data_IF_130839263029
#
_entry.id   IF_130839263029
#
_cell.length_a   1.000
_cell.length_b   1.000
_cell.length_c   1.000
_cell.angle_alpha   90.00
_cell.angle_beta   90.00
_cell.angle_gamma   90.00
#
_symmetry.space_group_name_H-M   'P 1'
#
loop_
_entity.id
_entity.type
_entity.pdbx_description
1 polymer ?
#
# COMPACT_ATOMS: atom_id res chain seq x y z
N UNK A 1 2.65 28.39 -26.15
CA UNK A 1 1.12 27.98 -25.71
C UNK A 1 0.67 27.63 -27.44
N UNK A 2 0.75 26.28 -27.33
CA UNK A 2 -0.22 25.24 -27.67
C UNK A 2 -0.02 23.86 -27.30
N UNK A 3 -0.79 23.34 -25.76
CA UNK A 3 -0.94 21.92 -25.75
C UNK A 3 -2.04 21.78 -25.90
N UNK A 4 -2.41 20.87 -27.27
CA UNK A 4 -3.20 20.76 -28.25
C UNK A 4 -4.32 19.35 -27.25
N UNK A 5 -4.37 19.68 -25.87
CA UNK A 5 -4.66 18.59 -24.97
C UNK A 5 -6.08 18.63 -24.88
N UNK A 6 -7.13 19.74 -25.56
CA UNK A 6 -8.04 19.50 -25.27
C UNK A 6 -8.89 20.72 -25.95
N UNK A 7 -8.62 20.91 -27.41
CA UNK A 7 -9.46 21.74 -28.47
C UNK A 7 -10.84 21.26 -28.84
N UNK A 8 -11.18 20.02 -29.03
CA UNK A 8 -12.33 19.17 -29.38
C UNK A 8 -12.78 18.61 -28.14
N UNK A 9 -13.85 18.82 -27.53
CA UNK A 9 -14.71 18.28 -26.96
C UNK A 9 -15.90 17.47 -28.26
N UNK A 10 -15.96 15.93 -27.54
CA UNK A 10 -16.94 14.95 -28.36
C UNK A 10 -15.66 14.08 -28.97
N UNK A 11 -14.70 13.61 -28.75
CA UNK A 11 -13.94 12.11 -29.33
C UNK A 11 -13.32 11.29 -28.00
N UNK A 12 -13.67 11.04 -26.89
CA UNK A 12 -12.83 10.57 -26.06
C UNK A 12 -12.47 9.18 -26.26
N UNK A 13 -13.57 8.31 -26.70
CA UNK A 13 -13.48 7.04 -27.34
C UNK A 13 -12.54 6.48 -28.18
N UNK A 14 -12.13 7.41 -29.31
CA UNK A 14 -11.07 6.69 -30.45
C UNK A 14 -9.79 7.88 -30.10
N UNK A 15 -9.32 8.50 -29.30
CA UNK A 15 -8.14 9.31 -28.87
C UNK A 15 -7.65 8.07 -27.49
N UNK A 16 -8.05 7.60 -26.84
CA UNK A 16 -7.56 6.62 -25.75
C UNK A 16 -7.02 5.31 -26.77
N UNK A 17 -7.97 4.59 -27.17
CA UNK A 17 -7.45 3.20 -28.08
C UNK A 17 -6.12 3.82 -29.22
N UNK A 18 -6.47 5.00 -29.71
CA UNK A 18 -5.47 5.49 -30.55
C UNK A 18 -3.78 5.42 -30.07
N UNK A 19 -3.88 5.97 -28.35
CA UNK A 19 -2.87 5.92 -27.57
C UNK A 19 -2.10 4.78 -27.29
N UNK A 20 -3.09 3.68 -27.19
CA UNK A 20 -2.91 2.38 -26.61
C UNK A 20 -2.10 1.94 -27.90
N UNK A 21 -2.39 2.05 -28.95
CA UNK A 21 -1.66 1.49 -29.96
C UNK A 21 -0.04 1.85 -30.71
N UNK A 22 0.33 2.91 -30.13
CA UNK A 22 1.23 3.44 -30.23
C UNK A 22 2.89 2.54 -29.60
N UNK A 23 3.86 2.33 -30.15
CA UNK A 23 4.68 1.88 -29.70
C UNK A 23 5.63 1.87 -28.40
N UNK A 24 5.78 3.40 -28.31
CA UNK A 24 5.72 4.07 -27.23
C UNK A 24 5.27 4.16 -25.99
N UNK A 25 3.85 3.73 -25.91
CA UNK A 25 2.83 3.02 -24.74
C UNK A 25 3.46 1.85 -23.87
N UNK A 26 3.96 1.02 -25.04
CA UNK A 26 4.14 -0.58 -24.68
C UNK A 26 5.64 -0.10 -23.97
N UNK A 27 6.30 0.40 -24.63
CA UNK A 27 7.76 0.81 -23.81
C UNK A 27 7.49 1.18 -22.31
N UNK A 28 6.75 2.43 -22.30
CA UNK A 28 6.37 3.04 -20.70
C UNK A 28 5.71 2.27 -19.73
N UNK A 29 4.67 1.44 -20.38
CA UNK A 29 3.68 0.35 -19.24
C UNK A 29 4.93 -0.37 -18.82
N UNK A 30 5.83 -1.34 -19.68
CA UNK A 30 7.10 -1.94 -19.27
C UNK A 30 8.25 -1.14 -18.45
N UNK A 31 8.43 -0.12 -18.53
CA UNK A 31 9.81 0.57 -17.73
C UNK A 31 8.79 0.75 -16.41
N UNK A 32 7.05 1.35 -16.44
CA UNK A 32 6.59 1.49 -15.46
C UNK A 32 6.12 -0.08 -14.98
N UNK A 33 6.15 -1.23 -15.16
CA UNK A 33 6.09 -2.25 -14.51
C UNK A 33 7.44 -2.58 -13.47
N UNK A 34 8.97 -2.33 -14.20
CA UNK A 34 10.18 -2.86 -14.08
C UNK A 34 9.97 -1.97 -12.49
N UNK A 35 9.75 -0.68 -12.68
CA UNK A 35 9.79 0.79 -11.68
C UNK A 35 9.04 0.01 -10.56
N UNK A 36 7.84 -0.26 -10.86
CA UNK A 36 6.87 -0.65 -9.53
C UNK A 36 7.64 -2.52 -8.86
N UNK A 37 7.96 -2.61 -9.70
CA UNK A 37 8.77 -4.23 -9.57
C UNK A 37 10.02 -4.58 -8.21
N UNK A 38 10.84 -3.04 -8.78
CA UNK A 38 12.12 -2.58 -8.22
C UNK A 38 11.59 -2.16 -6.89
N UNK A 39 10.54 -0.98 -7.23
CA UNK A 39 10.13 -0.11 -5.59
C UNK A 39 9.42 -1.54 -4.59
N UNK A 40 9.39 -2.21 -5.03
CA UNK A 40 8.34 -3.40 -4.09
C UNK A 40 9.79 -4.10 -3.58
N UNK A 41 10.29 -4.38 -4.50
CA UNK A 41 11.54 -5.46 -4.18
C UNK A 41 12.67 -5.03 -3.09
N UNK A 42 13.06 -3.10 -3.14
CA UNK A 42 13.82 -2.62 -2.23
C UNK A 42 12.91 -2.39 -1.20
N UNK A 43 11.59 -1.68 -1.20
CA UNK A 43 10.58 -1.86 0.03
C UNK A 43 10.93 -3.04 0.90
N UNK A 44 10.43 -4.56 0.71
CA UNK A 44 10.86 -5.81 1.38
C UNK A 44 12.22 -5.71 1.38
N UNK A 45 13.19 -5.28 1.07
CA UNK A 45 14.68 -5.50 1.41
C UNK A 45 14.80 -5.10 2.47
N UNK A 46 14.04 -3.41 2.39
CA UNK A 46 14.68 -2.61 3.76
C UNK A 46 14.00 -2.61 4.99
N UNK A 47 12.59 -2.56 4.31
CA UNK A 47 11.28 -2.31 5.75
C UNK A 47 10.99 -4.06 6.12
N UNK A 48 11.35 -4.98 5.49
CA UNK A 48 10.81 -6.17 6.27
C UNK A 48 12.19 -7.09 7.06
N UNK A 49 13.20 -6.65 6.00
CA UNK A 49 14.37 -7.16 6.32
C UNK A 49 15.39 -6.88 7.00
N UNK A 50 15.96 -5.37 6.69
CA UNK A 50 16.84 -4.80 7.35
C UNK A 50 16.42 -4.18 8.40
N UNK A 51 15.10 -3.65 8.48
CA UNK A 51 14.77 -2.63 9.89
C UNK A 51 14.94 -3.81 10.91
N UNK A 52 14.33 -5.07 11.00
CA UNK A 52 14.52 -6.37 11.50
C UNK A 52 15.36 -6.44 12.16
N UNK A 53 16.36 -6.67 11.36
CA UNK A 53 18.32 -6.71 12.23
C UNK A 53 18.71 -5.73 12.42
N UNK A 54 18.42 -4.47 12.51
CA UNK A 54 18.80 -3.39 12.86
C UNK A 54 18.18 -2.79 14.61
N UNK A 55 17.15 -2.74 13.93
CA UNK A 55 16.29 -2.73 15.63
C UNK A 55 16.23 -3.31 16.62
N UNK A 56 15.87 -4.98 16.23
CA UNK A 56 16.20 -6.13 17.12
C UNK A 56 14.41 -6.74 17.28
N UNK A 57 14.79 -8.07 16.59
CA UNK A 57 12.71 -8.54 16.66
C UNK A 57 12.42 -9.05 17.93
N UNK A 58 13.34 -8.91 19.41
CA UNK A 58 12.60 -8.95 20.77
C UNK A 58 12.07 -7.50 21.38
N UNK A 59 12.75 -6.16 20.58
CA UNK A 59 12.39 -4.68 20.73
C UNK A 59 11.11 -4.35 20.20
N UNK A 60 10.25 -4.82 20.20
CA UNK A 60 8.83 -4.37 19.43
C UNK A 60 8.37 -3.42 19.45
N UNK A 61 8.53 -2.14 20.62
CA UNK A 61 8.08 -1.15 20.57
C UNK A 61 9.58 0.12 19.85
N UNK A 62 10.73 -0.39 19.78
CA UNK A 62 11.80 -0.07 19.05
C UNK A 62 11.84 -0.18 17.35
N UNK A 63 11.09 -1.27 17.35
CA UNK A 63 10.48 -2.03 15.89
C UNK A 63 9.72 -0.81 15.36
N UNK A 64 8.52 -0.84 16.05
CA UNK A 64 7.58 0.27 15.91
C UNK A 64 8.04 1.63 15.10
N UNK A 65 8.91 2.20 16.29
CA UNK A 65 9.58 3.37 16.14
C UNK A 65 10.56 3.58 15.01
N UNK A 66 10.78 2.56 14.21
CA UNK A 66 12.03 2.23 13.27
C UNK A 66 10.68 2.67 11.96
N UNK A 67 9.70 1.63 12.09
CA UNK A 67 8.60 1.14 11.10
C UNK A 67 8.36 2.50 10.83
N UNK A 68 7.43 3.38 11.93
CA UNK A 68 7.34 4.48 11.65
C UNK A 68 8.00 5.66 10.95
N UNK A 69 8.81 5.97 11.40
CA UNK A 69 9.92 6.50 11.25
C UNK A 69 10.25 6.46 9.34
N UNK A 70 10.35 5.39 8.91
CA UNK A 70 10.48 4.73 7.44
C UNK A 70 8.89 5.19 6.95
N UNK A 71 8.06 5.02 7.28
CA UNK A 71 7.00 5.06 6.75
C UNK A 71 6.40 6.65 6.19
N UNK A 72 7.04 7.78 7.76
CA UNK A 72 6.74 8.92 7.69
C UNK A 72 7.39 9.64 6.34
N UNK A 73 9.21 8.93 6.62
CA UNK A 73 9.71 9.27 5.22
C UNK A 73 9.20 9.09 3.93
N UNK A 74 8.46 8.26 3.64
CA UNK A 74 7.40 7.60 2.72
C UNK A 74 6.61 8.44 2.31
N UNK A 75 5.64 8.87 3.09
CA UNK A 75 4.70 9.49 2.99
C UNK A 75 4.89 11.44 2.73
N UNK A 76 6.27 11.28 3.13
CA UNK A 76 6.61 12.97 2.90
C UNK A 76 7.06 13.09 1.70
N UNK A 77 7.71 12.13 0.93
CA UNK A 77 8.13 12.01 -0.25
C UNK A 77 7.16 11.80 -1.13
N UNK A 78 5.98 10.80 -0.78
CA UNK A 78 4.69 10.93 -1.85
C UNK A 78 4.17 12.01 -1.82
N UNK A 79 3.82 13.10 -0.78
CA UNK A 79 3.05 14.59 -0.49
C UNK A 79 4.20 15.80 -1.83
N UNK A 80 5.35 15.51 -0.81
CA UNK A 80 6.24 16.74 -1.49
C UNK A 80 6.84 16.51 -2.70
N UNK A 81 7.03 14.76 -3.68
CA UNK A 81 7.41 14.87 -4.68
C UNK A 81 6.66 15.70 -5.89
N UNK A 82 5.05 14.76 -5.72
CA UNK A 82 4.51 15.59 -7.15
C UNK A 82 4.31 16.90 -6.55
N UNK A 83 4.09 17.87 -5.66
CA UNK A 83 4.00 18.52 -5.01
C UNK A 83 5.20 19.84 -6.16
N UNK A 84 5.98 19.67 -6.14
CA UNK A 84 7.37 20.18 -6.25
C UNK A 84 7.44 19.89 -7.60
N UNK A 85 7.21 18.89 -8.42
CA UNK A 85 6.79 18.67 -9.86
C UNK A 85 5.29 19.36 -10.32
N UNK A 86 4.35 19.48 -9.74
CA UNK A 86 3.79 20.34 -9.97
C UNK A 86 3.79 21.51 -9.92
N UNK A 87 4.53 22.22 -9.57
CA UNK A 87 5.16 23.55 -9.47
C UNK A 87 6.43 23.88 -10.87
N UNK A 88 7.29 22.54 -10.73
CA UNK A 88 7.85 22.93 -12.40
C UNK A 88 7.09 22.85 -12.99
N UNK A 89 6.19 22.14 -13.17
CA UNK A 89 5.39 21.68 -14.50
C UNK A 89 4.43 23.71 -14.80
N UNK A 90 4.01 24.42 -13.14
CA UNK A 90 3.65 25.59 -14.03
C UNK A 90 4.62 26.56 -14.29
N UNK A 91 6.18 26.64 -14.22
CA UNK A 91 7.43 27.65 -14.87
C UNK A 91 7.93 26.86 -15.85
N UNK A 92 8.06 25.95 -15.99
CA UNK A 92 8.79 25.47 -16.98
C UNK A 92 8.25 24.72 -18.13
N UNK A 93 8.84 23.87 -19.32
CA UNK A 93 7.81 23.37 -20.26
C UNK A 93 7.82 21.84 -20.04
N UNK A 94 7.44 21.02 -20.58
CA UNK A 94 7.12 19.58 -20.25
C UNK A 94 8.33 18.90 -20.87
N UNK A 95 8.79 19.41 -21.76
CA UNK A 95 10.20 18.80 -22.39
C UNK A 95 11.27 19.05 -20.92
N UNK A 96 11.31 20.34 -20.54
CA UNK A 96 12.33 20.42 -19.36
C UNK A 96 11.80 20.00 -18.32
N UNK A 97 10.59 19.89 -17.92
CA UNK A 97 10.08 19.07 -16.57
C UNK A 97 10.49 17.37 -16.82
N UNK A 98 10.23 17.01 -18.11
CA UNK A 98 10.95 15.85 -18.03
C UNK A 98 12.46 15.62 -17.86
N UNK A 99 13.02 16.02 -18.23
CA UNK A 99 14.82 16.54 -18.26
C UNK A 99 14.93 16.63 -16.94
N UNK A 100 14.27 17.46 -15.83
CA UNK A 100 15.02 17.67 -14.55
C UNK A 100 14.52 16.00 -14.14
N UNK A 101 13.60 15.63 -14.01
CA UNK A 101 13.00 14.35 -13.41
C UNK A 101 13.98 13.32 -14.07
N UNK A 102 14.29 13.57 -15.02
CA UNK A 102 15.40 12.47 -15.71
C UNK A 102 16.74 12.27 -14.96
N UNK A 103 17.43 13.46 -14.60
CA UNK A 103 18.56 14.15 -14.39
C UNK A 103 18.56 13.91 -12.99
N UNK A 104 17.31 13.68 -12.09
CA UNK A 104 17.00 13.55 -10.31
C UNK A 104 16.94 11.97 -10.62
N UNK A 105 16.59 11.08 -11.42
CA UNK A 105 16.74 9.42 -11.07
C UNK A 105 17.97 9.34 -11.17
N UNK A 106 18.94 9.73 -12.30
CA UNK A 106 20.10 9.83 -12.23
C UNK A 106 21.16 10.00 -11.59
N UNK A 107 20.87 10.72 -10.80
CA UNK A 107 21.67 11.12 -9.84
C UNK A 107 21.30 10.71 -8.30
N UNK A 108 20.21 10.14 -8.11
CA UNK A 108 19.77 9.25 -6.93
C UNK A 108 19.87 8.37 -6.77
N UNK A 109 20.51 7.05 -8.27
CA UNK A 109 20.72 5.59 -7.99
C UNK A 109 22.36 5.84 -7.79
N UNK A 110 23.48 6.18 -8.03
CA UNK A 110 24.52 6.86 -7.24
C UNK A 110 24.18 6.99 -6.05
N UNK A 111 23.85 7.83 -5.32
CA UNK A 111 23.71 8.27 -4.11
C UNK A 111 22.34 7.20 -3.11
N UNK A 112 22.10 6.75 -3.49
CA UNK A 112 21.44 5.32 -2.95
C UNK A 112 22.09 4.27 -2.69
N UNK A 113 23.04 3.76 -3.35
CA UNK A 113 24.25 2.98 -3.53
C UNK A 113 25.24 3.26 -2.36
N UNK A 114 26.08 4.58 -2.59
CA UNK A 114 26.34 4.79 -1.46
C UNK A 114 25.70 4.94 -0.16
N UNK A 115 24.84 5.56 0.02
CA UNK A 115 24.21 5.48 1.50
C UNK A 115 23.88 3.89 2.25
N UNK A 116 23.89 3.04 0.88
CA UNK A 116 23.73 1.82 1.16
C UNK A 116 24.72 1.04 1.82
N UNK A 117 25.65 1.26 0.97
CA UNK A 117 27.23 1.03 1.10
C UNK A 117 27.27 1.56 2.60
N UNK A 118 27.11 2.61 3.03
CA UNK A 118 27.75 3.40 4.12
C UNK A 118 26.84 2.50 5.59
N UNK A 119 25.27 2.25 5.08
CA UNK A 119 24.78 1.51 6.05
C UNK A 119 25.24 0.35 6.35
N UNK A 120 25.61 -0.33 5.57
CA UNK A 120 26.23 -1.83 5.35
C UNK A 120 27.44 -1.76 6.40
N UNK A 121 28.26 -1.00 5.99
CA UNK A 121 29.44 -0.94 6.73
C UNK A 121 29.24 -0.42 8.07
N UNK A 122 28.34 0.41 8.32
CA UNK A 122 28.08 0.95 9.58
C UNK A 122 27.07 -0.06 10.57
N UNK A 123 26.88 -1.37 9.82
CA UNK A 123 25.91 -2.11 10.61
C UNK A 123 26.82 -3.39 11.32
N UNK A 124 28.10 -3.07 11.42
CA UNK A 124 29.21 -4.19 11.93
C UNK A 124 29.14 -5.37 11.66
N UNK A 125 28.63 -6.10 10.26
CA UNK A 125 28.02 -7.14 10.37
C UNK A 125 26.98 -7.52 10.97
N UNK A 126 25.99 -6.74 11.42
CA UNK A 126 24.61 -7.34 11.62
C UNK A 126 23.82 -7.92 10.33
N UNK A 127 23.99 -6.98 9.53
CA UNK A 127 23.66 -7.55 7.92
C UNK A 127 23.95 -8.50 7.11
N UNK A 128 25.39 -9.23 8.02
CA UNK A 128 25.54 -10.37 6.97
C UNK A 128 24.90 -11.32 7.43
N UNK A 129 24.83 -12.13 5.88
CA UNK A 129 23.87 -13.46 6.00
C UNK A 129 24.76 -14.35 6.35
N UNK A 130 24.77 -15.78 6.72
CA UNK A 130 25.11 -16.83 7.19
C UNK A 130 25.61 -17.17 5.95
N UNK A 131 27.13 -17.05 5.19
CA UNK A 131 27.62 -18.08 3.58
C UNK A 131 26.88 -19.01 3.96
N UNK A 132 25.90 -19.72 3.35
CA UNK A 132 25.49 -20.70 3.21
C UNK A 132 27.00 -21.93 3.33
N UNK A 133 27.53 -22.54 3.24
CA UNK A 133 28.70 -23.31 3.11
C UNK A 133 28.33 -23.64 1.90
N UNK A 134 29.35 -23.68 0.69
CA UNK A 134 29.54 -23.85 -0.52
C UNK A 134 30.23 -25.15 -0.01
N UNK A 135 29.88 -26.33 0.74
CA UNK A 135 29.94 -27.53 0.40
C UNK A 135 29.47 -27.91 -1.31
N UNK A 136 30.34 -28.13 -1.27
CA UNK A 136 30.42 -29.15 -3.13
C UNK A 136 29.04 -29.93 -2.66
N UNK A 137 28.40 -29.71 -2.74
CA UNK A 137 27.51 -30.62 -3.58
C UNK A 137 26.74 -30.13 -4.77
N UNK A 138 27.00 -30.67 -5.74
CA UNK A 138 26.52 -30.52 -7.26
C UNK A 138 25.56 -30.80 -7.79
N UNK A 139 24.46 -30.80 -6.28
CA UNK A 139 22.75 -30.55 -6.88
C UNK A 139 22.68 -29.34 -6.67
N UNK A 140 23.05 -28.45 -6.94
CA UNK A 140 22.25 -27.83 -7.55
C UNK A 140 20.83 -28.07 -8.47
N UNK A 141 19.79 -28.49 -8.02
CA UNK A 141 18.58 -28.76 -8.52
C UNK A 141 18.65 -27.24 -9.30
N UNK A 142 18.60 -27.45 -10.25
CA UNK A 142 17.84 -26.59 -11.64
C UNK A 142 16.12 -26.81 -11.11
N UNK A 143 15.76 -26.81 -9.91
CA UNK A 143 14.57 -26.65 -9.72
C UNK A 143 13.84 -25.42 -10.83
N UNK A 144 13.06 -26.13 -11.65
CA UNK A 144 12.20 -25.24 -12.63
C UNK A 144 11.91 -23.94 -11.96
N UNK A 145 12.02 -22.47 -12.10
CA UNK A 145 11.64 -21.36 -11.72
C UNK A 145 10.39 -21.70 -11.19
N UNK A 146 9.46 -22.41 -11.71
CA UNK A 146 7.57 -22.93 -11.46
C UNK A 146 7.82 -23.60 -9.56
N UNK A 147 9.22 -24.38 -9.86
CA UNK A 147 9.02 -25.06 -8.55
C UNK A 147 9.51 -24.36 -7.31
N UNK A 148 10.35 -23.01 -7.38
CA UNK A 148 10.90 -21.93 -6.49
C UNK A 148 9.66 -21.42 -6.21
N UNK A 149 8.94 -20.88 -7.39
CA UNK A 149 7.52 -20.15 -7.28
C UNK A 149 6.66 -20.74 -6.53
N UNK A 150 5.99 -21.76 -7.05
CA UNK A 150 5.32 -23.14 -6.05
C UNK A 150 5.92 -23.46 -4.77
N UNK A 151 6.95 -23.28 -4.33
CA UNK A 151 7.56 -23.05 -2.83
C UNK A 151 7.29 -22.20 -2.31
N UNK A 152 7.38 -20.67 -2.55
CA UNK A 152 7.20 -19.66 -2.08
C UNK A 152 5.48 -19.32 -1.38
N UNK A 153 4.56 -19.86 -1.99
CA UNK A 153 2.95 -19.82 -1.73
C UNK A 153 3.01 -21.34 -1.17
N UNK A 154 3.67 -21.84 -1.03
CA UNK A 154 3.04 -23.09 -0.19
C UNK A 154 3.75 -22.60 1.27
N UNK A 155 4.84 -21.91 1.26
CA UNK A 155 5.47 -21.25 2.39
C UNK A 155 4.92 -20.34 2.99
N UNK A 156 3.86 -19.09 1.97
CA UNK A 156 3.06 -18.43 2.44
C UNK A 156 1.83 -18.70 3.40
N UNK A 157 1.36 -19.49 2.52
CA UNK A 157 -0.07 -20.49 2.95
C UNK A 157 0.29 -21.10 4.10
N UNK A 158 0.91 -21.87 4.66
CA UNK A 158 1.59 -22.22 5.83
C UNK A 158 1.46 -21.89 7.35
N UNK A 159 2.27 -20.38 6.89
CA UNK A 159 2.65 -19.28 8.27
C UNK A 159 1.10 -19.00 9.14
N UNK A 160 1.38 -18.96 10.64
CA UNK A 160 0.25 -18.77 11.28
C UNK A 160 -0.30 -17.93 11.61
N UNK A 161 0.65 -16.60 10.53
CA UNK A 161 0.24 -14.88 10.37
C UNK A 161 -0.84 -15.25 9.54
N UNK A 162 -1.20 -16.05 8.52
CA UNK A 162 -1.93 -16.00 7.22
C UNK A 162 -3.54 -15.02 7.61
N UNK A 163 -4.22 -15.90 8.41
CA UNK A 163 -5.52 -15.01 8.60
C UNK A 163 -5.39 -13.00 8.66
N UNK A 164 -3.92 -12.88 9.42
CA UNK A 164 -3.99 -11.25 9.56
C UNK A 164 -3.24 -10.73 8.31
N UNK A 165 -2.30 -11.77 7.41
CA UNK A 165 -2.45 -11.27 5.72
C UNK A 165 -3.70 -11.21 5.18
N UNK A 166 -4.24 -12.01 5.08
CA UNK A 166 -5.15 -12.34 4.27
C UNK A 166 -6.51 -10.86 4.38
N UNK A 167 -6.44 -10.76 5.39
CA UNK A 167 -7.43 -9.50 6.07
C UNK A 167 -6.76 -8.32 5.65
N UNK A 168 -5.29 -8.00 5.50
CA UNK A 168 -4.79 -6.89 4.69
C UNK A 168 -5.25 -7.20 2.82
N UNK A 169 -5.07 -8.50 2.32
CA UNK A 169 -5.02 -8.41 1.51
C UNK A 169 -6.55 -8.51 1.21
N UNK A 170 -7.93 -8.67 1.72
CA UNK A 170 -9.36 -7.82 1.33
C UNK A 170 -9.11 -6.40 1.57
N UNK A 171 -8.12 -5.51 2.03
CA UNK A 171 -8.31 -4.36 2.45
C UNK A 171 -8.04 -3.70 0.90
N UNK A 172 -7.31 -4.53 0.03
CA UNK A 172 -7.26 -4.04 -1.04
C UNK A 172 -8.26 -4.28 -2.34
N UNK A 173 -9.48 -4.43 -1.84
CA UNK A 173 -10.36 -4.49 -2.01
C UNK A 173 -11.42 -3.07 -2.02
N UNK A 174 -10.57 -2.51 -0.89
CA UNK A 174 -11.12 -1.26 -0.48
C UNK A 174 -10.89 0.06 -1.55
N UNK A 175 -11.08 -0.18 -2.71
CA UNK A 175 -10.26 0.55 -3.90
C UNK A 175 -11.34 1.75 -3.98
N UNK A 176 -12.79 1.37 -3.85
CA UNK A 176 -13.97 2.74 -4.06
C UNK A 176 -13.87 3.71 -2.85
N UNK A 177 -14.23 3.27 -1.67
CA UNK A 177 -13.93 4.08 -0.26
C UNK A 177 -12.88 4.52 -0.12
N UNK A 178 -11.73 4.76 -0.99
CA UNK A 178 -10.19 5.02 -0.81
C UNK A 178 -9.77 6.29 -1.82
N UNK A 179 -9.14 7.17 -1.83
CA UNK A 179 -8.74 8.15 -2.70
C UNK A 179 -8.30 7.75 -4.03
N UNK A 180 -8.85 7.25 -4.82
CA UNK A 180 -8.36 6.45 -5.89
C UNK A 180 -9.31 6.99 -7.14
N UNK A 181 -8.73 6.25 -8.79
CA UNK A 181 -9.63 6.58 -9.44
C UNK A 181 -10.83 6.69 -9.58
N UNK A 182 -11.49 5.31 -8.82
CA UNK A 182 -12.78 5.14 -8.93
C UNK A 182 -13.70 6.85 -8.33
N UNK A 183 -13.38 6.57 -6.78
CA UNK A 183 -13.69 7.53 -6.35
C UNK A 183 -13.82 9.52 -6.78
N UNK A 184 -12.52 9.19 -7.64
CA UNK A 184 -12.16 10.80 -8.11
C UNK A 184 -12.86 11.04 -9.20
N UNK A 185 -13.81 9.96 -9.98
CA UNK A 185 -14.52 10.04 -10.94
C UNK A 185 -16.19 10.27 -10.63
N UNK A 186 -16.39 9.31 -9.52
CA UNK A 186 -17.53 9.61 -9.00
C UNK A 186 -17.71 11.03 -8.55
N UNK A 187 -16.74 11.96 -7.88
CA UNK A 187 -16.65 12.99 -7.71
C UNK A 187 -16.42 13.87 -8.83
N UNK A 188 -15.91 13.90 -9.67
CA UNK A 188 -15.97 14.79 -11.10
C UNK A 188 -17.56 14.45 -11.52
N UNK A 189 -18.05 13.66 -11.85
CA UNK A 189 -19.25 13.70 -11.96
C UNK A 189 -20.29 14.07 -11.58
N UNK A 190 -20.25 14.33 -10.05
CA UNK A 190 -21.03 15.04 -9.18
C UNK A 190 -20.84 16.40 -9.35
N UNK A 191 -19.77 17.08 -10.01
CA UNK A 191 -19.47 18.35 -10.27
C UNK A 191 -18.29 18.97 -9.55
N UNK A 192 -17.87 18.34 -8.11
CA UNK A 192 -16.66 18.91 -7.21
C UNK A 192 -15.21 19.46 -8.29
N UNK A 193 -15.29 20.65 -8.10
CA UNK A 193 -13.95 21.05 -8.39
C UNK A 193 -12.85 20.42 -8.25
N UNK A 194 -12.01 20.14 -9.10
CA UNK A 194 -10.54 19.15 -9.25
C UNK A 194 -9.80 20.07 -7.69
N UNK A 195 -9.78 21.35 -7.59
CA UNK A 195 -9.11 21.62 -6.09
C UNK A 195 -9.86 20.85 -4.97
N UNK A 196 -11.60 20.90 -4.66
CA UNK A 196 -11.82 19.86 -3.78
C UNK A 196 -11.52 18.36 -3.81
N UNK A 197 -11.53 18.05 -4.94
CA UNK A 197 -11.02 16.22 -5.16
C UNK A 197 -9.50 16.57 -4.43
N UNK A 198 -8.65 17.32 -4.94
CA UNK A 198 -7.25 17.34 -5.00
C UNK A 198 -7.15 17.49 -2.75
N UNK A 199 -8.10 18.31 -2.75
CA UNK A 199 -7.65 18.46 -0.80
C UNK A 199 -8.37 17.36 -0.20
N UNK A 200 -9.88 16.32 -0.52
CA UNK A 200 -10.09 15.48 -0.15
C UNK A 200 -8.71 14.37 0.03
N UNK A 201 -7.98 13.98 -1.76
CA UNK A 201 -6.79 12.94 -1.70
C UNK A 201 -5.86 13.98 -0.39
N UNK A 202 -5.36 14.80 -0.14
CA UNK A 202 -4.72 14.92 0.42
C UNK A 202 -4.96 15.00 2.04
N UNK A 203 -6.04 14.91 2.43
CA UNK A 203 -6.39 15.27 3.71
C UNK A 203 -6.63 13.28 3.74
N UNK A 204 -6.52 12.32 2.96
CA UNK A 204 -6.74 10.90 2.87
C UNK A 204 -4.74 10.64 3.28
N UNK A 205 -4.00 11.34 3.06
CA UNK A 205 -2.32 11.44 2.68
C UNK A 205 -2.34 11.83 4.11
N UNK A 206 -2.08 12.55 4.83
CA UNK A 206 -2.47 13.38 5.80
C UNK A 206 -3.00 12.18 7.20
N UNK A 207 -3.85 11.48 6.98
CA UNK A 207 -4.05 10.50 7.63
C UNK A 207 -3.19 9.75 7.87
N UNK A 208 -2.52 9.32 6.67
CA UNK A 208 -1.62 7.84 6.62
C UNK A 208 -0.62 8.51 7.30
N UNK A 209 -0.14 9.50 7.71
CA UNK A 209 1.35 10.47 8.53
C UNK A 209 0.51 10.55 10.14
N UNK A 210 -0.33 10.68 10.27
CA UNK A 210 -1.10 10.68 11.78
C UNK A 210 -1.28 9.36 12.67
N UNK A 211 -1.28 8.29 11.33
CA UNK A 211 -1.48 7.26 11.59
C UNK A 211 -0.14 6.19 12.02
N UNK A 212 0.75 6.99 11.98
CA UNK A 212 1.82 6.06 11.87
C UNK A 212 2.22 6.62 13.52
N UNK A 213 2.21 7.54 13.82
CA UNK A 213 1.71 7.53 15.56
C UNK A 213 1.29 7.27 16.28
N UNK A 214 -0.17 7.12 15.51
CA UNK A 214 -1.02 6.10 15.92
C UNK A 214 -0.82 4.27 16.43
N UNK A 215 -0.80 4.10 15.69
CA UNK A 215 0.18 2.86 15.12
C UNK A 215 1.55 2.55 16.40
N UNK A 216 2.17 3.47 16.69
CA UNK A 216 3.23 3.26 17.78
C UNK A 216 2.79 3.31 18.77
N UNK A 217 1.98 4.45 19.22
CA UNK A 217 0.52 4.39 20.45
C UNK A 217 0.17 3.34 21.05
N UNK A 218 -0.75 2.75 19.67
CA UNK A 218 -1.87 1.62 19.96
C UNK A 218 -0.96 0.29 20.14
N UNK A 219 0.54 0.04 19.63
CA UNK A 219 1.37 -0.78 20.01
C UNK A 219 1.76 -0.55 21.23
N UNK A 220 2.23 0.55 21.50
CA UNK A 220 3.02 0.39 22.99
C UNK A 220 2.26 0.65 24.07
N UNK A 221 0.69 0.81 23.66
CA UNK A 221 -0.43 0.74 25.17
C UNK A 221 -1.17 -0.47 25.10
N UNK A 222 -1.31 -1.17 24.09
CA UNK A 222 -2.40 -2.72 23.76
C UNK A 222 -1.62 -3.65 23.14
N UNK A 223 -0.23 -3.59 22.53
CA UNK A 223 0.43 -4.49 22.39
C UNK A 223 0.05 -4.81 21.08
N UNK A 224 0.77 -5.72 19.80
CA UNK A 224 0.82 -5.30 18.63
C UNK A 224 -0.34 -5.70 17.78
N UNK A 225 -0.98 -7.40 18.85
CA UNK A 225 -2.20 -7.67 18.34
C UNK A 225 -3.77 -7.02 18.22
N UNK A 226 -3.73 -6.44 19.93
CA UNK A 226 -4.86 -5.89 20.13
C UNK A 226 -5.15 -4.33 18.99
N UNK A 227 -3.65 -3.54 18.71
CA UNK A 227 -3.87 -2.31 17.95
C UNK A 227 -4.16 -2.88 16.84
N UNK A 228 -4.07 -3.79 16.07
CA UNK A 228 -4.39 -3.87 14.62
C UNK A 228 -6.15 -4.56 14.66
N UNK A 229 -6.53 -5.31 15.64
CA UNK A 229 -8.08 -5.20 16.01
C UNK A 229 -8.71 -3.65 15.95
N UNK A 230 -8.19 -2.86 17.31
CA UNK A 230 -8.78 -1.32 17.01
C UNK A 230 -8.58 -0.96 15.92
N UNK A 231 -7.62 -0.81 15.29
CA UNK A 231 -7.47 -0.52 13.26
C UNK A 231 -8.32 -0.83 12.74
N UNK A 232 -8.98 -2.05 12.51
CA UNK A 232 -9.63 -2.55 11.84
C UNK A 232 -11.00 -2.32 12.13
N UNK A 233 -11.54 -2.21 13.27
CA UNK A 233 -12.40 -1.98 13.57
C UNK A 233 -13.15 -0.51 13.68
N UNK A 234 -11.85 0.48 13.90
CA UNK A 234 -12.37 1.90 13.75
C UNK A 234 -12.05 2.18 12.56
N UNK A 235 -11.47 1.64 10.95
CA UNK A 235 -12.04 2.00 9.63
C UNK A 235 -13.32 0.71 9.55
N UNK A 236 -13.50 -0.36 10.08
CA UNK A 236 -14.76 -0.83 9.55
C UNK A 236 -16.12 0.40 10.18
N UNK A 237 -15.93 0.71 11.29
CA UNK A 237 -17.43 1.59 11.64
C UNK A 237 -17.28 2.53 10.90
N UNK A 238 -16.21 3.36 10.47
CA UNK A 238 -16.25 4.51 9.58
C UNK A 238 -17.20 4.16 8.05
N UNK A 239 -16.40 3.41 7.68
CA UNK A 239 -17.03 3.05 6.19
C UNK A 239 -18.28 2.45 6.32
N UNK A 240 -18.86 1.67 7.52
CA UNK A 240 -20.22 1.35 7.57
C UNK A 240 -21.19 2.84 7.91
N UNK A 241 -20.57 3.71 8.50
CA UNK A 241 -21.69 5.11 8.86
C UNK A 241 -21.74 5.39 6.82
N UNK A 242 -20.03 5.99 6.46
CA UNK A 242 -20.03 6.11 4.99
C UNK A 242 -20.86 5.58 4.25
N UNK A 243 -21.18 4.55 4.35
CA UNK A 243 -21.93 3.41 3.26
C UNK A 243 -23.84 3.49 3.93
N UNK A 244 -23.65 3.53 5.32
CA UNK A 244 -25.52 3.75 5.50
C UNK A 244 -25.42 5.62 5.51
N UNK A 245 -24.55 6.38 5.08
CA UNK A 245 -24.73 7.57 4.77
C UNK A 245 -25.39 7.98 3.32
N UNK A 246 -24.80 7.01 2.84
CA UNK A 246 -24.58 7.15 1.22
C UNK A 246 -26.16 6.71 0.54
N UNK A 247 -26.52 5.50 1.29
CA UNK A 247 -27.99 5.08 1.06
C UNK A 247 -29.07 5.95 1.81
N UNK A 248 -28.78 6.27 2.91
CA UNK A 248 -30.01 6.92 3.84
C UNK A 248 -30.38 8.62 3.34
N UNK A 249 -29.32 9.16 2.43
CA UNK A 249 -29.53 10.50 2.21
C UNK A 249 -29.01 10.71 1.13
N UNK A 250 -29.84 11.62 0.52
CA UNK A 250 -29.41 12.17 -1.08
C UNK A 250 -27.81 12.67 -1.10
N UNK A 251 -26.92 12.22 -1.29
CA UNK A 251 -26.10 12.36 -2.25
C UNK A 251 -25.95 14.02 -3.26
N UNK A 252 -27.22 14.42 -3.18
CA UNK A 252 -27.18 15.58 -4.21
C UNK A 252 -27.06 17.23 -2.81
N UNK A 253 -27.11 16.91 -1.32
CA UNK A 253 -27.00 17.49 -0.51
C UNK A 253 -25.26 17.73 -0.63
N UNK A 254 -24.50 18.84 -0.69
CA UNK A 254 -22.87 19.03 -0.27
C UNK A 254 -22.61 18.77 0.79
N UNK A 255 -23.20 19.44 1.73
CA UNK A 255 -22.98 19.01 3.16
C UNK A 255 -22.98 17.35 3.54
N UNK A 256 -23.93 16.58 3.16
CA UNK A 256 -24.23 15.31 3.51
C UNK A 256 -22.93 14.45 2.50
N UNK A 257 -22.71 14.72 1.44
CA UNK A 257 -21.45 14.24 0.83
C UNK A 257 -20.09 15.20 1.09
N UNK A 258 -20.07 15.91 1.50
CA UNK A 258 -18.17 16.45 2.45
C UNK A 258 -18.37 15.65 4.20
N UNK A 259 -19.30 15.09 4.41
CA UNK A 259 -19.83 14.18 5.55
C UNK A 259 -19.44 12.83 5.30
N UNK A 260 -19.76 12.46 3.89
CA UNK A 260 -19.93 11.03 3.53
C UNK A 260 -18.14 11.16 3.29
N UNK A 261 -17.74 12.23 2.88
CA UNK A 261 -16.31 12.08 2.57
C UNK A 261 -15.32 12.05 3.63
N UNK A 262 -15.55 12.82 4.30
CA UNK A 262 -15.07 13.22 5.71
C UNK A 262 -14.71 11.60 6.94
N UNK A 263 -16.08 10.76 6.44
CA UNK A 263 -16.15 9.56 7.38
C UNK A 263 -15.21 8.60 6.16
N UNK A 264 -14.65 8.55 4.97
CA UNK A 264 -13.95 7.84 4.51
C UNK A 264 -12.67 8.30 4.46
N UNK A 265 -12.22 9.93 4.85
CA UNK A 265 -11.21 10.09 5.10
C UNK A 265 -10.41 9.64 6.76
N UNK A 266 -11.85 9.87 7.44
CA UNK A 266 -10.92 9.37 9.14
C UNK A 266 -10.88 7.93 8.99
N UNK A 267 -11.73 6.96 8.05
CA UNK A 267 -11.03 5.49 7.86
C UNK A 267 -9.56 5.41 7.66
N UNK A 268 -9.20 5.99 6.78
CA UNK A 268 -7.53 6.14 6.45
C UNK A 268 -6.64 5.91 7.38
N UNK A 269 -6.71 6.91 8.55
CA UNK A 269 -5.94 6.53 9.59
C UNK A 269 -6.49 4.73 10.34
N UNK A 270 -7.20 4.34 10.57
CA UNK A 270 -7.47 3.18 10.89
C UNK A 270 -6.60 2.23 9.38
N UNK A 271 -6.98 2.08 8.68
CA UNK A 271 -6.53 1.50 7.46
C UNK A 271 -5.31 1.51 7.65
N UNK A 272 -4.19 2.56 7.99
CA UNK A 272 -2.28 2.98 7.74
C UNK A 272 -1.82 2.74 8.80
N UNK A 273 -2.64 2.62 10.11
CA UNK A 273 -2.41 2.08 11.79
C UNK A 273 -2.50 0.45 11.09
N UNK A 274 -3.44 -0.27 10.67
CA UNK A 274 -3.49 -1.74 10.30
C UNK A 274 -2.14 -2.34 9.29
N UNK A 275 -1.54 -1.36 8.26
CA UNK A 275 -0.60 -1.59 7.37
C UNK A 275 0.93 -1.53 8.33
N UNK A 276 0.60 -0.64 9.33
CA UNK A 276 2.10 -0.40 10.31
C UNK A 276 1.79 -1.94 11.18
N UNK A 277 0.62 -2.26 11.81
CA UNK A 277 0.80 -3.07 12.77
C UNK A 277 0.89 -4.52 12.03
N UNK A 278 0.09 -4.87 10.33
CA UNK A 278 0.85 -6.12 9.92
C UNK A 278 2.21 -6.66 9.16
N UNK A 279 2.80 -5.33 9.24
CA UNK A 279 4.15 -5.41 9.01
C UNK A 279 5.00 -5.70 10.44
N UNK A 280 4.86 -5.13 11.42
CA UNK A 280 5.30 -5.52 12.43
C UNK A 280 5.30 -6.91 13.54
N UNK A 281 3.64 -6.79 12.73
CA UNK A 281 3.36 -8.83 12.88
C UNK A 281 4.25 -10.09 11.66
N UNK A 282 4.38 -9.46 10.46
CA UNK A 282 5.50 -9.93 9.65
C UNK A 282 6.26 -10.05 10.28
N UNK A 283 7.06 -9.38 10.88
CA UNK A 283 8.29 -9.12 10.95
C UNK A 283 8.89 -9.60 12.22
N UNK A 284 7.91 -10.07 13.05
CA UNK A 284 8.20 -10.32 14.48
C UNK A 284 7.57 -12.34 14.32
N UNK A 285 6.49 -12.55 13.74
CA UNK A 285 6.65 -14.08 13.32
C UNK A 285 6.96 -14.45 12.07
N UNK A 286 7.49 -14.09 11.26
CA UNK A 286 7.78 -14.48 10.05
C UNK A 286 9.62 -15.09 10.04
N UNK A 287 10.07 -16.12 10.14
CA UNK A 287 11.89 -16.08 10.00
C UNK A 287 12.34 -15.76 8.90
N UNK A 288 13.82 -14.91 9.57
CA UNK A 288 14.15 -13.78 8.70
C UNK A 288 14.60 -14.98 7.36
N UNK A 289 15.26 -16.38 7.42
CA UNK A 289 15.30 -16.56 6.29
C UNK A 289 14.18 -16.62 4.82
N UNK A 290 13.04 -16.59 5.19
CA UNK A 290 11.79 -16.90 5.20
C UNK A 290 11.20 -15.47 4.46
N UNK A 291 11.13 -14.51 5.12
CA UNK A 291 10.74 -12.88 5.26
C UNK A 291 10.33 -12.53 4.25
N UNK A 292 11.52 -12.38 3.05
CA UNK A 292 11.34 -11.72 2.10
C UNK A 292 10.41 -12.68 0.92
N UNK A 293 10.51 -14.27 0.91
CA UNK A 293 9.44 -15.21 0.11
C UNK A 293 8.27 -14.83 0.55
N UNK A 294 7.64 -15.08 1.48
CA UNK A 294 6.36 -14.79 2.32
C UNK A 294 5.56 -13.40 2.18
N UNK A 295 6.81 -12.31 1.97
CA UNK A 295 6.58 -11.23 2.21
C UNK A 295 6.24 -10.70 0.58
N UNK A 296 6.64 -11.60 -0.47
CA UNK A 296 6.75 -11.17 -1.75
C UNK A 296 5.14 -11.63 -2.36
N UNK A 297 4.99 -13.31 -1.74
CA UNK A 297 3.93 -13.62 -1.73
C UNK A 297 2.39 -12.36 -1.31
N UNK A 298 2.86 -12.83 -0.33
CA UNK A 298 1.45 -11.42 0.20
C UNK A 298 1.46 -10.45 -0.60
N UNK A 299 2.33 -9.36 -1.22
CA UNK A 299 2.45 -8.45 -2.09
C UNK A 299 1.78 -8.81 -3.19
N UNK A 300 2.29 -9.81 -3.51
CA UNK A 300 1.57 -10.74 -5.13
C UNK A 300 0.10 -11.11 -4.83
N UNK A 301 -0.72 -11.59 -3.74
CA UNK A 301 -1.75 -11.12 -3.87
C UNK A 301 -2.46 -10.02 -3.54
N UNK A 302 -2.14 -9.39 -2.97
CA UNK A 302 -2.80 -7.80 -2.37
C UNK A 302 -2.93 -7.38 -3.62
N UNK A 303 -1.82 -6.99 -4.86
CA UNK A 303 -2.01 -6.45 -5.67
C UNK A 303 -2.72 -7.14 -6.90
N UNK A 304 -2.85 -9.01 -6.88
CA UNK A 304 -4.06 -9.70 -7.22
C UNK A 304 -5.56 -8.69 -7.59
N UNK A 305 -5.69 -8.61 -5.78
CA UNK A 305 -6.75 -8.81 -5.22
C UNK A 305 -7.54 -7.02 -6.07
N UNK A 306 -6.37 -5.93 -5.33
CA UNK A 306 -6.37 -4.74 -6.15
C UNK A 306 -7.15 -4.94 -8.12
N UNK A 307 -6.38 -5.59 -8.70
CA UNK A 307 -7.10 -6.08 -9.79
C UNK A 307 -8.15 -6.71 -10.21
N UNK A 308 -8.80 -7.46 -9.26
CA UNK A 308 -9.70 -7.84 -9.35
C UNK A 308 -11.00 -6.98 -9.08
N UNK A 309 -10.63 -6.43 -7.99
CA UNK A 309 -11.71 -4.95 -7.43
C UNK A 309 -11.61 -3.76 -8.68
N UNK A 310 -10.69 -3.55 -9.80
CA UNK A 310 -10.55 -2.84 -11.06
C UNK A 310 -11.37 -3.37 -12.31
N UNK A 311 -11.40 -5.24 -12.48
CA UNK A 311 -12.16 -5.51 -12.94
C UNK A 311 -13.11 -5.54 -13.11
N UNK A 312 -13.98 -5.50 -11.48
CA UNK A 312 -15.13 -6.08 -11.09
C UNK A 312 -15.63 -4.33 -11.61
N UNK A 313 -15.17 -3.42 -11.25
CA UNK A 313 -15.27 -1.75 -11.43
C UNK A 313 -15.41 -1.51 -13.13
N UNK A 314 -14.72 -2.26 -13.92
CA UNK A 314 -14.73 -2.47 -15.61
C UNK A 314 -16.01 -2.72 -15.85
N UNK A 315 -16.22 -4.01 -15.34
CA UNK A 315 -17.71 -4.54 -15.56
C UNK A 315 -18.75 -3.78 -15.71
N UNK A 316 -18.68 -2.71 -13.79
CA UNK A 316 -19.42 -1.99 -13.44
C UNK A 316 -19.13 -0.49 -13.92
N UNK A 317 -19.23 -0.66 -15.19
CA UNK A 317 -18.90 0.86 -15.96
C UNK A 317 -19.68 2.17 -15.60
N UNK A 318 -21.14 2.00 -14.99
CA UNK A 318 -22.03 3.00 -14.92
C UNK A 318 -22.06 3.34 -13.20
N UNK A 319 -22.05 4.65 -12.80
CA UNK A 319 -22.39 5.18 -12.00
C UNK A 319 -23.21 5.06 -11.11
N UNK A 320 -24.45 4.52 -11.26
CA UNK A 320 -25.87 3.50 -11.35
C UNK A 320 -25.01 2.88 -9.97
N UNK A 321 -23.96 1.76 -10.31
CA UNK A 321 -23.54 0.68 -9.77
C UNK A 321 -22.89 1.17 -8.63
N UNK A 322 -22.07 2.40 -8.46
CA UNK A 322 -21.14 2.95 -7.13
C UNK A 322 -21.75 2.56 -6.11
N UNK A 323 -22.78 2.62 -5.93
CA UNK A 323 -23.60 2.31 -4.14
C UNK A 323 -22.87 0.86 -3.89
N UNK A 324 -23.10 -0.49 -4.81
CA UNK A 324 -23.31 -1.49 -4.86
C UNK A 324 -21.85 -1.82 -4.63
N UNK A 325 -20.48 -0.87 -5.52
CA UNK A 325 -19.05 -0.95 -5.18
C UNK A 325 -18.53 -0.83 -3.97
N UNK A 326 -19.46 0.26 -3.12
CA UNK A 326 -19.11 1.20 -2.53
C UNK A 326 -19.19 0.03 -1.20
N UNK A 327 -20.57 -0.36 -1.42
CA UNK A 327 -20.78 -2.06 -0.43
C UNK A 327 -19.87 -2.94 -0.71
N UNK A 328 -19.50 -3.15 -1.31
CA UNK A 328 -18.41 -4.34 -1.77
C UNK A 328 -17.04 -4.12 -1.23
N UNK A 329 -16.91 -2.97 -1.37
CA UNK A 329 -15.51 -2.45 -0.66
C UNK A 329 -15.51 -2.29 0.94
N UNK A 330 -16.23 -1.88 1.60
CA UNK A 330 -17.37 -1.59 2.81
C UNK A 330 -16.97 -3.52 3.53
N UNK A 331 -17.53 -3.97 2.37
CA UNK A 331 -17.67 -5.78 3.18
C UNK A 331 -16.65 -6.16 3.01
N UNK A 332 -15.80 -6.32 2.35
CA UNK A 332 -14.71 -6.49 2.44
C UNK A 332 -13.21 -6.37 3.56
N UNK A 333 -13.84 -5.15 3.56
CA UNK A 333 -13.40 -4.53 5.36
C UNK A 333 -14.15 -4.86 6.56
N UNK A 334 -15.09 -5.27 6.49
CA UNK A 334 -15.77 -5.63 7.70
C UNK A 334 -15.37 -7.51 8.03
N UNK A 335 -15.13 -8.19 6.50
CA UNK A 335 -14.76 -9.85 6.45
C UNK A 335 -13.22 -9.61 7.10
N UNK A 336 -12.27 -8.67 6.66
CA UNK A 336 -10.88 -8.64 6.90
C UNK A 336 -11.31 -8.55 8.25
N UNK A 337 -11.75 -7.41 9.22
CA UNK A 337 -12.17 -7.12 10.34
C UNK A 337 -12.18 -8.41 11.45
N UNK A 338 -13.48 -9.15 10.67
CA UNK A 338 -14.05 -10.49 11.42
C UNK A 338 -13.15 -11.46 11.50
N UNK A 339 -12.17 -11.55 10.24
CA UNK A 339 -11.12 -12.72 10.20
C UNK A 339 -10.02 -12.47 11.31
N UNK A 340 -9.32 -11.22 10.90
CA UNK A 340 -8.48 -10.64 12.25
C UNK A 340 -9.09 -10.98 13.27
N UNK A 341 -10.11 -10.73 13.60
CA UNK A 341 -10.69 -10.75 15.08
C UNK A 341 -10.65 -12.00 15.63
N UNK A 342 -11.17 -12.64 14.89
CA UNK A 342 -11.52 -14.73 15.09
C UNK A 342 -10.02 -15.12 15.15
N UNK A 343 -9.08 -14.58 14.37
CA UNK A 343 -7.57 -14.93 14.79
C UNK A 343 -6.57 -14.84 15.84
N UNK A 344 -7.09 -13.20 16.14
CA UNK A 344 -6.69 -12.16 17.36
C UNK A 344 -7.12 -13.25 18.97
N UNK A 345 -8.41 -13.86 18.75
CA UNK A 345 -8.88 -14.33 20.16
C UNK A 345 -8.61 -16.45 19.66
N UNK A 346 -7.69 -16.69 18.84
CA UNK A 346 -7.38 -17.96 19.19
C UNK A 346 -5.74 -18.13 19.60
N UNK A 347 -6.28 -19.59 20.16
CA UNK A 347 -5.20 -20.13 21.46
C UNK A 347 -3.55 -20.17 20.48
N UNK A 348 -3.70 -20.32 19.19
CA UNK A 348 -2.70 -20.57 18.37
C UNK A 348 -1.74 -18.99 18.50
N UNK A 349 -2.58 -17.96 18.39
CA UNK A 349 -1.78 -16.53 18.20
C UNK A 349 -1.41 -16.11 19.99
N UNK A 350 -2.34 -16.42 20.75
CA UNK A 350 -1.71 -16.25 22.22
C UNK A 350 -0.57 -17.16 22.45
N UNK A 351 -0.30 -18.26 21.85
CA UNK A 351 1.02 -19.08 22.11
C UNK A 351 2.19 -18.20 21.28
N UNK A 352 1.78 -18.20 19.79
CA UNK A 352 2.86 -17.29 19.24
C UNK A 352 3.42 -15.77 20.06
N UNK A 353 2.53 -15.29 20.45
CA UNK A 353 2.82 -14.02 20.71
C UNK A 353 2.50 -14.00 22.48
N UNK A 354 3.24 -14.95 22.95
CA UNK A 354 3.28 -14.99 24.57
C UNK A 354 3.49 -14.27 25.17
N UNK A 355 5.05 -13.19 24.53
CA UNK A 355 5.20 -12.27 25.38
C UNK A 355 4.77 -10.61 24.78
N UNK A 356 3.26 -10.69 24.23
CA UNK A 356 2.51 -9.63 23.85
C UNK A 356 1.57 -9.56 24.84
N UNK A 357 0.96 -10.90 25.23
CA UNK A 357 -0.29 -10.67 25.63
C UNK A 357 -0.55 -10.59 27.56
N UNK A 358 0.84 -10.96 27.97
CA UNK A 358 1.48 -9.87 29.50
C UNK A 358 1.11 -8.44 29.47
#
# INVERSE_FOLDING_TARGET
MIVYATSNGLVLGSSALSILKLPWFSVLLLANAIDRITGIATGVAFERDWVVLLAGRSRTVALARANAMLRRVDLICEIIGPFVFGLALSKYSSVQCILISCVTAIVSLPLLILLVHHTYNVSNGVLDRPSMPIAADNKQSSSPGLKVFTQGWILYLVQPILPASIAYVLLSFNNVLAPSSLMTTFLTQRGLNPAVIGSYRGACALMGFLATYLASLLIGKFGTIKAGAISLTCQTSLLIGAVLLYFLCPMQNQSILFFFLLLVVLSRLGHWAYDMVIAQIFQTAVPLSNANVVSSAEMSLASFAELMMLAIAIIANDISHFGALACMSMAAVAIATSLYWAWSISESTKVLFKDQYV
#
